data_IF_613227624309
#
_entry.id   IF_613227624309
#
_cell.length_a   1.000
_cell.length_b   1.000
_cell.length_c   1.000
_cell.angle_alpha   90.00
_cell.angle_beta   90.00
_cell.angle_gamma   90.00
#
_symmetry.space_group_name_H-M   'P 1'
#
loop_
_entity.id
_entity.type
_entity.pdbx_description
1 polymer ?
#
# COMPACT_ATOMS: atom_id res chain seq x y z
N UNK A 1 13.36 27.39 -34.13
CA UNK A 1 11.99 27.31 -34.19
C UNK A 1 11.51 25.70 -34.46
N UNK A 2 11.78 24.31 -33.13
CA UNK A 2 11.35 24.20 -32.11
C UNK A 2 12.27 22.87 -31.53
N UNK A 3 12.76 23.37 -30.23
CA UNK A 3 13.68 22.96 -29.53
C UNK A 3 12.14 22.39 -28.28
N UNK A 4 12.20 21.70 -27.43
CA UNK A 4 11.30 20.85 -26.12
C UNK A 4 10.25 20.37 -26.83
N UNK A 5 9.86 19.30 -26.00
CA UNK A 5 8.65 18.05 -26.25
C UNK A 5 9.01 17.20 -26.74
N UNK A 6 10.03 16.27 -26.38
CA UNK A 6 10.26 14.71 -26.12
C UNK A 6 10.99 14.42 -24.27
N UNK A 7 10.39 14.54 -23.52
CA UNK A 7 10.70 13.80 -22.39
C UNK A 7 9.74 13.11 -21.64
N UNK A 8 8.67 13.06 -21.80
CA UNK A 8 7.53 12.85 -21.29
C UNK A 8 6.78 11.86 -21.27
N UNK A 9 7.12 10.80 -21.98
CA UNK A 9 6.70 9.15 -21.92
C UNK A 9 7.85 7.79 -21.48
N UNK A 10 8.87 8.22 -20.80
CA UNK A 10 9.71 7.06 -20.26
C UNK A 10 9.27 6.51 -18.92
N UNK A 11 8.38 7.07 -18.29
CA UNK A 11 7.84 7.01 -16.77
C UNK A 11 6.54 5.89 -16.22
N UNK A 12 5.81 6.05 -17.24
CA UNK A 12 4.29 5.16 -17.64
C UNK A 12 4.44 3.63 -18.00
N UNK A 13 6.10 3.01 -18.43
CA UNK A 13 5.71 2.00 -18.28
C UNK A 13 6.70 0.81 -17.61
N UNK A 14 7.16 1.04 -16.68
CA UNK A 14 7.85 0.58 -15.18
C UNK A 14 7.47 -0.19 -14.58
N UNK A 15 5.92 -0.44 -14.83
CA UNK A 15 4.78 -0.96 -14.16
C UNK A 15 4.44 -2.04 -14.76
N UNK A 16 4.89 -3.86 -14.33
CA UNK A 16 4.84 -5.16 -14.72
C UNK A 16 5.45 -5.74 -15.24
N UNK A 17 7.07 -5.41 -15.23
CA UNK A 17 7.91 -6.82 -14.86
C UNK A 17 8.57 -6.67 -13.33
N UNK A 18 8.37 -8.15 -12.83
CA UNK A 18 9.04 -8.46 -11.63
C UNK A 18 10.52 -8.17 -11.56
N UNK A 19 10.71 -7.67 -10.97
CA UNK A 19 12.65 -7.15 -10.81
C UNK A 19 13.24 -8.37 -10.55
N UNK A 20 14.34 -8.58 -11.25
CA UNK A 20 15.49 -9.56 -11.06
C UNK A 20 15.76 -9.73 -9.31
N UNK A 21 15.93 -11.15 -8.74
CA UNK A 21 16.26 -11.38 -7.40
C UNK A 21 16.81 -10.53 -6.97
N UNK A 22 17.69 -10.51 -7.66
CA UNK A 22 19.56 -9.67 -6.95
C UNK A 22 18.80 -8.19 -6.80
N UNK A 23 17.86 -7.81 -7.01
CA UNK A 23 17.78 -6.20 -7.05
C UNK A 23 16.37 -5.82 -6.43
N UNK A 24 15.91 -6.27 -5.38
CA UNK A 24 14.89 -6.78 -4.49
C UNK A 24 15.56 -6.04 -3.65
N UNK A 25 16.03 -4.97 -3.62
CA UNK A 25 16.27 -3.79 -2.61
C UNK A 25 15.21 -3.55 -1.97
N UNK A 26 15.10 -3.39 -0.23
CA UNK A 26 14.03 -3.13 0.61
C UNK A 26 13.31 -1.70 0.34
N UNK A 27 13.45 -1.30 -0.92
CA UNK A 27 12.61 0.20 -1.67
C UNK A 27 11.26 -0.24 -1.85
N UNK A 28 10.75 -1.43 -1.44
CA UNK A 28 8.74 -1.47 -1.55
C UNK A 28 8.36 -0.63 -0.81
N UNK A 29 9.18 0.35 -0.09
CA UNK A 29 8.17 1.11 0.80
C UNK A 29 7.95 2.70 0.61
N UNK A 30 7.75 2.37 -0.68
CA UNK A 30 7.47 3.68 -1.59
C UNK A 30 7.09 3.65 -2.80
N UNK A 31 5.93 2.22 -2.68
CA UNK A 31 5.00 1.97 -3.67
C UNK A 31 3.69 2.44 -2.69
N UNK A 32 2.24 3.20 -3.75
CA UNK A 32 1.32 3.27 -2.80
C UNK A 32 0.54 2.04 -3.29
N UNK A 33 0.58 2.09 -2.06
CA UNK A 33 -0.38 0.29 -1.80
C UNK A 33 -1.27 0.32 -1.91
N UNK A 34 -2.55 1.51 -1.31
CA UNK A 34 -3.46 1.76 -1.95
C UNK A 34 -3.76 1.75 -3.84
N UNK A 35 -3.21 2.33 -4.40
CA UNK A 35 -3.34 1.78 -5.74
C UNK A 35 -3.18 0.74 -6.94
N UNK A 36 -2.33 -0.27 -6.15
CA UNK A 36 -2.08 -1.76 -6.32
C UNK A 36 -3.42 -2.34 -6.30
N UNK A 37 -3.90 -2.09 -5.22
CA UNK A 37 -5.20 -2.75 -4.71
C UNK A 37 -6.81 -2.28 -5.41
N UNK A 38 -6.48 -1.08 -6.09
CA UNK A 38 -7.47 -0.85 -6.69
C UNK A 38 -8.52 0.29 -5.89
N UNK A 39 -7.92 0.43 -4.84
CA UNK A 39 -8.55 1.09 -3.66
C UNK A 39 -8.53 2.48 -3.72
N UNK A 40 -9.57 3.01 -3.05
CA UNK A 40 -9.44 4.87 -3.25
C UNK A 40 -8.37 5.41 -2.71
N UNK A 41 -7.71 6.45 -3.07
CA UNK A 41 -6.60 7.47 -2.53
C UNK A 41 -7.55 8.56 -1.64
N UNK A 42 -6.67 8.30 -0.39
CA UNK A 42 -6.96 9.51 0.73
C UNK A 42 -6.10 10.52 0.58
N UNK A 43 -6.92 11.50 0.14
CA UNK A 43 -6.09 12.84 0.63
C UNK A 43 -5.94 13.81 1.42
N UNK A 44 -6.99 13.51 2.76
CA UNK A 44 -6.77 14.36 3.99
C UNK A 44 -6.65 13.31 5.10
N UNK A 45 -5.66 13.55 5.96
CA UNK A 45 -5.22 13.18 7.30
C UNK A 45 -6.84 12.42 7.73
N UNK A 46 -7.89 13.35 7.96
CA UNK A 46 -9.11 13.22 8.71
C UNK A 46 -10.14 12.20 7.83
N UNK A 47 -9.41 11.34 6.63
CA UNK A 47 -10.69 10.93 6.17
C UNK A 47 -10.37 9.46 6.52
N UNK A 48 -9.02 8.92 7.15
CA UNK A 48 -8.55 7.14 7.26
C UNK A 48 -9.41 7.05 8.28
N UNK A 49 -9.19 7.92 8.99
CA UNK A 49 -9.92 7.53 10.51
C UNK A 49 -10.98 8.29 11.31
N UNK A 50 -11.77 9.18 11.05
CA UNK A 50 -12.67 10.25 11.10
C UNK A 50 -13.28 10.01 12.85
N UNK A 51 -13.40 8.71 12.93
CA UNK A 51 -13.92 8.24 14.50
C UNK A 51 -12.70 8.33 15.71
N UNK A 52 -11.45 8.07 15.07
CA UNK A 52 -10.27 8.19 15.99
C UNK A 52 -9.59 9.89 15.93
N UNK A 53 -9.49 10.03 15.10
CA UNK A 53 -9.18 11.98 15.12
C UNK A 53 -10.08 12.89 15.93
N UNK A 54 -11.56 12.42 15.47
CA UNK A 54 -12.24 13.14 16.87
C UNK A 54 -12.06 13.08 17.98
N UNK A 55 -11.90 12.07 18.23
CA UNK A 55 -11.54 11.75 20.02
C UNK A 55 -9.80 11.68 20.42
N UNK A 56 -8.68 11.92 19.54
CA UNK A 56 -7.52 11.91 19.97
C UNK A 56 -6.93 13.40 18.94
N UNK A 57 -7.43 14.38 19.14
CA UNK A 57 -6.31 15.51 17.92
C UNK A 57 -5.17 15.84 17.78
N UNK A 58 -4.81 15.60 19.24
CA UNK A 58 -3.31 15.94 19.37
C UNK A 58 -2.75 14.56 18.11
N UNK A 59 -3.19 13.67 18.50
CA UNK A 59 -2.22 12.37 17.27
C UNK A 59 -2.33 12.95 16.09
N UNK A 60 -3.24 13.15 15.71
CA UNK A 60 -3.43 13.80 14.29
C UNK A 60 -2.34 15.21 13.83
N UNK A 61 -2.27 15.86 15.18
CA UNK A 61 -1.09 17.14 14.59
C UNK A 61 0.24 16.33 14.73
N UNK A 62 0.08 15.25 15.84
CA UNK A 62 1.38 14.72 16.24
C UNK A 62 2.42 14.26 14.74
N UNK A 63 1.15 13.46 13.89
CA UNK A 63 1.14 12.59 12.74
C UNK A 63 1.52 13.18 11.57
N UNK A 64 0.79 14.43 11.21
CA UNK A 64 1.08 15.73 10.54
C UNK A 64 2.19 16.28 10.27
N UNK A 65 2.97 16.21 11.79
CA UNK A 65 4.48 17.33 11.75
C UNK A 65 5.06 16.21 11.62
N UNK A 66 5.01 14.96 12.04
CA UNK A 66 5.85 13.70 11.95
C UNK A 66 6.08 13.68 10.16
N UNK A 67 4.78 13.39 9.60
CA UNK A 67 5.58 13.41 8.37
C UNK A 67 5.75 15.15 7.33
N UNK A 68 5.93 16.05 7.49
CA UNK A 68 5.47 17.14 7.16
C UNK A 68 4.30 17.54 6.69
N UNK A 69 3.40 17.24 6.71
CA UNK A 69 1.87 17.47 6.34
C UNK A 69 2.07 16.66 4.69
N UNK A 70 2.46 15.42 5.13
CA UNK A 70 2.78 15.02 3.54
C UNK A 70 1.75 13.32 3.24
N UNK A 71 0.86 13.55 2.91
CA UNK A 71 -0.02 11.65 3.34
C UNK A 71 0.94 10.91 2.38
N UNK A 72 1.59 11.18 1.41
CA UNK A 72 2.04 10.38 0.36
C UNK A 72 3.61 9.82 0.64
N UNK A 73 3.95 10.00 2.09
CA UNK A 73 4.87 9.80 2.83
C UNK A 73 4.96 8.93 3.30
N UNK A 74 3.76 8.38 4.63
CA UNK A 74 3.25 7.75 5.07
C UNK A 74 3.93 6.22 4.78
N UNK A 75 4.31 5.83 5.76
CA UNK A 75 5.13 4.13 5.69
C UNK A 75 3.65 3.41 5.77
N UNK A 76 3.48 2.14 4.61
CA UNK A 76 2.25 1.41 4.86
C UNK A 76 2.00 0.75 6.39
N UNK A 77 3.11 0.75 7.13
CA UNK A 77 2.71 -0.19 8.75
C UNK A 77 1.95 0.82 9.08
N UNK A 78 2.19 2.31 9.28
CA UNK A 78 1.36 3.13 10.06
C UNK A 78 -0.04 3.31 9.52
N UNK A 79 0.10 3.98 8.00
CA UNK A 79 -1.25 4.05 7.14
C UNK A 79 -2.15 2.78 7.50
N UNK A 80 -1.93 1.57 7.23
CA UNK A 80 -2.72 0.11 7.76
C UNK A 80 -3.19 0.33 8.89
N UNK A 81 -2.49 0.36 10.26
CA UNK A 81 -2.60 0.46 11.65
C UNK A 81 -3.80 1.78 11.83
N UNK A 82 -3.72 2.81 11.48
CA UNK A 82 -4.69 4.11 11.50
C UNK A 82 -5.74 3.45 10.60
N UNK A 83 -6.21 2.94 9.87
CA UNK A 83 -7.01 2.28 8.95
C UNK A 83 -7.60 1.34 10.07
N UNK A 84 -7.40 0.72 11.16
CA UNK A 84 -7.59 0.29 11.91
C UNK A 84 -8.65 0.24 13.03
N UNK A 85 -9.97 0.04 12.70
CA UNK A 85 -10.85 -0.05 14.30
C UNK A 85 -11.23 -1.66 14.54
N UNK A 86 -12.25 -2.04 14.65
CA UNK A 86 -12.63 -3.74 15.22
C UNK A 86 -11.60 -4.41 14.27
N UNK A 87 -11.00 -4.85 13.44
CA UNK A 87 -10.08 -5.17 12.85
C UNK A 87 -9.40 -4.94 11.93
N UNK A 88 -8.58 -5.48 10.96
CA UNK A 88 -7.48 -5.01 9.75
C UNK A 88 -8.21 -3.86 8.93
N UNK A 89 -7.47 -2.92 9.01
CA UNK A 89 -7.77 -1.77 7.71
C UNK A 89 -7.96 -2.06 6.63
N UNK A 90 -8.87 -1.30 5.39
CA UNK A 90 -9.47 -1.77 4.05
C UNK A 90 -7.95 -2.59 3.63
N UNK A 91 -7.10 -1.67 3.23
CA UNK A 91 -5.84 -1.82 3.35
C UNK A 91 -5.25 -2.79 3.58
N UNK A 92 -4.84 -3.21 5.01
CA UNK A 92 -4.33 -4.72 5.24
C UNK A 92 -5.02 -5.41 5.25
N UNK A 93 -6.19 -5.59 4.75
CA UNK A 93 -7.50 -6.59 4.46
C UNK A 93 -7.45 -7.06 3.49
N UNK A 94 -6.99 -6.63 2.36
CA UNK A 94 -6.92 -6.36 1.01
C UNK A 94 -5.18 -7.36 1.27
N UNK A 95 -4.20 -6.48 1.58
CA UNK A 95 -3.05 -7.45 1.51
C UNK A 95 -2.64 -9.01 2.22
N UNK A 96 -3.43 -8.82 3.76
CA UNK A 96 -4.02 -10.28 4.32
C UNK A 96 -4.62 -11.16 3.27
N UNK A 97 -5.62 -10.81 2.82
CA UNK A 97 -6.29 -11.33 2.06
C UNK A 97 -5.71 -12.44 0.39
N UNK A 98 -4.73 -11.62 0.02
CA UNK A 98 -4.28 -11.64 -1.40
C UNK A 98 -2.59 -12.32 -0.82
N UNK A 99 -1.92 -12.08 0.53
CA UNK A 99 -0.77 -12.66 0.99
C UNK A 99 -1.22 -14.50 1.42
N UNK A 100 -2.69 -14.68 1.84
CA UNK A 100 -2.94 -16.19 2.45
C UNK A 100 -3.63 -16.46 1.35
N UNK A 101 -4.52 -16.01 -0.30
CA UNK A 101 -4.69 -16.71 -0.80
C UNK A 101 -3.29 -17.30 -2.10
N UNK A 102 -2.45 -16.78 -2.20
CA UNK A 102 -1.20 -16.70 -2.48
C UNK A 102 -0.25 -17.85 -2.55
N UNK A 103 -0.40 -18.14 -0.43
CA UNK A 103 -0.07 -19.55 0.03
C UNK A 103 -0.45 -20.76 -0.29
N UNK A 104 -1.98 -20.11 -0.14
CA UNK A 104 -2.74 -21.58 -0.67
C UNK A 104 -2.91 -21.68 -1.79
N UNK A 105 -3.03 -21.26 -2.60
CA UNK A 105 -2.98 -21.98 -4.21
C UNK A 105 -1.52 -22.17 -4.57
N UNK A 106 -0.27 -22.03 -4.21
CA UNK A 106 1.17 -22.48 -4.41
C UNK A 106 1.28 -23.92 -3.50
N UNK A 107 0.51 -23.74 -2.40
CA UNK A 107 1.35 -25.17 -1.21
C UNK A 107 0.91 -26.23 -2.08
N UNK A 108 1.29 -26.83 -3.03
CA UNK A 108 1.21 -28.20 -3.20
C UNK A 108 0.30 -29.39 -2.18
N UNK A 109 1.09 -29.00 -1.27
CA UNK A 109 0.67 -29.84 0.33
C UNK A 109 -0.95 -29.69 0.65
N UNK A 110 -1.44 -28.12 0.16
CA UNK A 110 -2.63 -27.75 0.47
C UNK A 110 -3.31 -29.04 0.92
N UNK A 111 -4.49 -29.19 1.96
CA UNK A 111 -5.02 -30.17 2.25
C UNK A 111 -6.06 -30.86 1.35
N UNK A 112 -6.28 -29.54 0.63
CA UNK A 112 -7.66 -29.59 -0.40
C UNK A 112 -7.22 -29.71 -1.68
N UNK A 113 -6.03 -29.39 -1.87
CA UNK A 113 -5.87 -29.99 -3.13
C UNK A 113 -5.66 -31.38 -3.19
N UNK A 114 -6.78 -31.48 -4.24
CA UNK A 114 -6.91 -33.26 -4.69
C UNK A 114 -5.65 -34.15 -5.71
N UNK A 115 -4.87 -32.81 -5.83
CA UNK A 115 -3.68 -33.53 -6.98
C UNK A 115 -2.70 -34.10 -5.81
N UNK A 116 -2.69 -33.86 -4.53
CA UNK A 116 -2.05 -33.94 -3.68
C UNK A 116 -1.84 -35.51 -3.63
N UNK A 117 -1.28 -35.98 -4.36
CA UNK A 117 -0.94 -38.29 -4.07
C UNK A 117 0.71 -38.51 -3.85
#
# INVERSE_FOLDING_TARGET
MITHIRENLRYTQLVFEPLPPHQRSYTSIIFPPRSYFRLPKVQEWTEINPPLFASKPDLLRVLAAAYSNRLDNIDVYIGGMLESRDGPGELFTAIIKEQFARIRDADRFWFENTESG
#
